data_IF_686037928479
#
_entry.id   IF_686037928479
#
_cell.length_a   1.000
_cell.length_b   1.000
_cell.length_c   1.000
_cell.angle_alpha   90.00
_cell.angle_beta   90.00
_cell.angle_gamma   90.00
#
_symmetry.space_group_name_H-M   'P 1'
#
loop_
_entity.id
_entity.type
_entity.pdbx_description
1 polymer ?
#
# COMPACT_ATOMS: atom_id res chain seq x y z
N UNK A 1 -1.40 -14.26 -21.15
CA UNK A 1 0.00 -13.15 -20.99
C UNK A 1 0.46 -12.93 -19.45
N UNK A 2 1.53 -13.15 -19.09
CA UNK A 2 1.56 -12.64 -17.63
C UNK A 2 1.43 -11.13 -17.47
N UNK A 3 0.62 -11.01 -16.33
CA UNK A 3 0.37 -9.76 -16.33
C UNK A 3 1.86 -8.66 -15.50
N UNK A 4 1.68 -7.66 -15.78
CA UNK A 4 2.66 -6.74 -15.88
C UNK A 4 2.38 -5.49 -14.98
N UNK A 5 3.27 -5.33 -13.69
CA UNK A 5 3.78 -4.45 -13.03
C UNK A 5 4.93 -3.28 -13.10
N UNK A 6 3.72 -2.08 -13.15
CA UNK A 6 5.17 -1.15 -13.30
C UNK A 6 5.55 -0.66 -12.33
N UNK A 7 6.51 -0.92 -11.83
CA UNK A 7 7.49 -0.43 -10.73
C UNK A 7 8.08 1.29 -10.92
N UNK A 8 8.25 2.39 -10.45
CA UNK A 8 9.74 2.63 -10.30
C UNK A 8 11.19 2.34 -9.57
N UNK A 9 10.86 1.62 -8.23
CA UNK A 9 12.03 1.62 -7.20
C UNK A 9 11.56 0.66 -6.40
N UNK A 10 12.74 0.15 -5.47
CA UNK A 10 12.21 -0.93 -4.77
C UNK A 10 13.61 -0.28 -3.80
N UNK A 11 13.39 -0.03 -2.22
CA UNK A 11 14.20 0.64 -1.41
C UNK A 11 14.39 0.05 -0.12
N UNK A 12 15.25 -0.90 0.01
CA UNK A 12 15.55 -2.21 1.22
C UNK A 12 14.97 -2.39 2.07
N UNK A 13 15.82 -0.89 2.70
CA UNK A 13 15.86 -0.73 3.67
C UNK A 13 15.18 0.89 3.91
N UNK A 14 13.77 1.60 4.47
CA UNK A 14 13.06 2.59 4.26
C UNK A 14 12.72 3.30 5.67
N UNK A 15 12.77 4.49 6.53
CA UNK A 15 12.63 4.87 7.61
C UNK A 15 11.18 5.52 7.28
N UNK A 16 10.76 5.75 6.23
CA UNK A 16 8.92 6.23 5.77
C UNK A 16 8.10 5.17 5.52
N UNK A 17 8.84 3.64 5.63
CA UNK A 17 7.60 2.56 5.32
C UNK A 17 6.76 2.38 5.88
N UNK A 18 7.01 2.75 7.02
CA UNK A 18 6.01 2.73 8.48
C UNK A 18 6.99 1.88 9.20
N UNK A 19 6.28 1.46 10.55
CA UNK A 19 7.04 0.87 11.86
C UNK A 19 7.35 -0.81 11.29
N UNK A 20 8.07 -1.44 11.73
CA UNK A 20 8.06 -2.77 12.11
C UNK A 20 8.06 -3.21 13.53
N UNK A 21 7.74 -4.56 13.74
CA UNK A 21 7.55 -5.15 15.21
C UNK A 21 9.56 -5.51 15.92
N UNK A 22 9.75 -5.87 14.72
CA UNK A 22 11.75 -5.43 15.18
C UNK A 22 12.40 -4.48 15.26
N UNK A 23 11.26 -3.32 14.88
CA UNK A 23 12.57 -1.70 15.27
C UNK A 23 13.20 -1.80 14.17
N UNK A 24 13.03 -2.64 12.98
CA UNK A 24 14.20 -2.26 12.01
C UNK A 24 12.87 -1.71 10.71
N UNK A 25 14.05 -1.59 10.00
CA UNK A 25 13.15 -0.55 8.64
C UNK A 25 12.71 -1.44 7.73
N UNK A 26 11.58 -1.04 6.95
CA UNK A 26 10.55 -1.71 6.01
C UNK A 26 11.43 -2.06 4.59
N UNK A 27 10.96 -2.67 3.71
CA UNK A 27 11.28 -2.54 2.23
C UNK A 27 10.03 -2.01 1.95
N UNK A 28 10.47 -1.02 0.62
CA UNK A 28 9.59 -0.02 0.47
C UNK A 28 9.32 -0.05 -1.43
N UNK A 29 8.45 -0.72 -2.12
CA UNK A 29 8.29 -0.62 -3.29
C UNK A 29 7.21 0.20 -3.87
N UNK A 30 7.80 1.08 -4.90
CA UNK A 30 7.16 2.08 -5.32
C UNK A 30 6.44 1.86 -6.69
N UNK A 31 4.98 1.83 -6.71
CA UNK A 31 4.47 1.91 -8.31
C UNK A 31 4.82 3.13 -9.12
N UNK A 32 4.56 3.03 -10.27
CA UNK A 32 4.64 4.24 -11.14
C UNK A 32 3.15 3.88 -11.75
N UNK A 33 2.81 5.33 -12.11
CA UNK A 33 1.79 6.27 -12.53
C UNK A 33 0.59 6.15 -11.38
N UNK A 34 -0.24 7.00 -12.02
CA UNK A 34 -1.78 7.96 -10.74
C UNK A 34 -2.57 8.25 -11.96
N UNK A 35 -3.79 7.89 -11.96
CA UNK A 35 -4.35 8.05 -13.15
C UNK A 35 -4.91 9.40 -12.41
N UNK A 36 -5.23 9.87 -11.38
CA UNK A 36 -6.08 11.39 -10.68
C UNK A 36 -4.88 12.22 -10.80
N UNK A 37 -3.87 11.93 -11.03
CA UNK A 37 -2.48 12.87 -11.17
C UNK A 37 -2.67 13.67 -12.75
N UNK A 38 -2.80 12.39 -13.35
CA UNK A 38 -3.01 12.48 -14.93
C UNK A 38 -4.16 13.08 -15.55
N UNK A 39 -5.36 12.92 -15.16
CA UNK A 39 -6.52 13.90 -15.23
C UNK A 39 -6.01 15.10 -14.58
N UNK A 40 -5.06 15.27 -14.02
CA UNK A 40 -4.92 16.97 -13.52
C UNK A 40 -5.27 17.12 -12.15
N UNK A 41 -5.82 16.09 -11.38
CA UNK A 41 -6.22 16.27 -10.16
C UNK A 41 -5.54 15.68 -8.77
N UNK A 42 -4.32 16.22 -9.07
CA UNK A 42 -3.66 15.28 -8.05
C UNK A 42 -3.52 15.66 -6.68
N UNK A 43 -3.47 14.63 -5.59
CA UNK A 43 -3.65 15.00 -4.40
C UNK A 43 -2.58 16.16 -3.75
N UNK A 44 -3.19 17.13 -2.53
CA UNK A 44 -2.76 18.51 -2.24
C UNK A 44 -1.18 18.40 -1.87
N UNK A 45 -0.26 18.76 -2.69
CA UNK A 45 0.92 18.37 -2.09
C UNK A 45 1.71 17.43 -1.97
N UNK A 46 1.29 16.40 -3.17
CA UNK A 46 1.44 15.19 -3.34
C UNK A 46 3.10 14.68 -3.16
N UNK A 47 3.57 13.74 -2.22
CA UNK A 47 4.95 13.60 -1.77
C UNK A 47 6.25 13.01 -3.19
N UNK A 48 5.22 12.19 -3.77
CA UNK A 48 5.64 12.06 -5.04
C UNK A 48 5.39 12.02 -6.89
N UNK A 49 5.65 13.71 -6.93
CA UNK A 49 5.30 13.68 -8.00
C UNK A 49 5.41 13.45 -9.77
N UNK A 50 6.90 12.78 -9.14
CA UNK A 50 7.94 12.27 -10.18
C UNK A 50 7.41 11.04 -10.27
N UNK A 51 6.19 10.14 -9.89
CA UNK A 51 6.00 9.00 -10.29
C UNK A 51 4.38 9.37 -11.04
N UNK A 52 3.87 10.25 -10.82
CA UNK A 52 2.23 10.34 -11.73
C UNK A 52 2.25 9.74 -12.83
N UNK A 53 3.24 9.78 -14.10
CA UNK A 53 3.55 9.57 -15.13
C UNK A 53 3.83 8.39 -15.22
N UNK A 54 3.64 6.90 -16.46
CA UNK A 54 3.75 5.81 -16.47
C UNK A 54 4.99 5.95 -17.25
N UNK A 55 5.68 6.57 -17.78
CA UNK A 55 6.40 6.82 -19.05
C UNK A 55 7.76 6.31 -19.09
N UNK A 56 8.41 5.90 -19.63
CA UNK A 56 10.23 5.70 -20.22
C UNK A 56 10.64 5.37 -18.96
N UNK A 57 11.08 5.86 -17.69
CA UNK A 57 11.20 4.89 -16.84
C UNK A 57 10.79 4.06 -16.19
N UNK A 58 9.49 3.84 -15.97
CA UNK A 58 8.88 2.91 -15.51
C UNK A 58 9.39 1.32 -15.82
N UNK A 59 10.12 0.16 -14.67
CA UNK A 59 10.19 -0.61 -15.02
C UNK A 59 9.34 -1.39 -15.31
N UNK A 60 8.14 -2.15 -16.18
CA UNK A 60 7.75 -3.08 -16.11
C UNK A 60 8.18 -4.64 -15.62
N UNK A 61 7.63 -5.60 -14.86
CA UNK A 61 7.44 -6.54 -14.30
C UNK A 61 6.93 -7.55 -13.99
N UNK A 62 6.92 -9.09 -14.03
CA UNK A 62 6.16 -9.78 -14.00
C UNK A 62 6.04 -9.52 -12.35
N UNK A 63 4.80 -9.63 -11.77
CA UNK A 63 4.77 -9.96 -10.18
C UNK A 63 5.35 -10.66 -9.03
N UNK A 64 5.25 -12.43 -9.86
CA UNK A 64 6.17 -13.21 -9.67
C UNK A 64 7.83 -12.98 -9.10
N UNK A 65 8.17 -12.19 -10.57
CA UNK A 65 9.83 -11.74 -10.70
C UNK A 65 10.24 -10.73 -9.31
N UNK A 66 9.28 -9.72 -9.36
CA UNK A 66 9.23 -8.80 -8.25
C UNK A 66 9.28 -9.13 -6.55
N UNK A 67 8.37 -10.04 -6.38
CA UNK A 67 8.20 -10.95 -5.13
C UNK A 67 9.31 -11.89 -4.65
N UNK A 68 9.93 -12.67 -6.00
CA UNK A 68 11.20 -13.09 -5.53
C UNK A 68 12.39 -12.68 -5.55
N UNK A 69 12.54 -11.27 -6.31
CA UNK A 69 13.56 -10.69 -6.12
C UNK A 69 13.34 -9.87 -4.58
N UNK A 70 12.22 -9.28 -4.33
CA UNK A 70 12.24 -8.97 -2.60
C UNK A 70 12.48 -9.86 -1.78
N UNK A 71 12.04 -11.13 -1.95
CA UNK A 71 12.05 -12.20 -0.73
C UNK A 71 13.61 -12.67 -0.76
N UNK A 72 14.44 -12.27 -1.76
CA UNK A 72 16.16 -12.48 -1.72
C UNK A 72 17.03 -11.63 -1.10
N UNK A 73 16.35 -10.30 -1.00
CA UNK A 73 16.85 -8.79 -1.23
C UNK A 73 16.44 -8.22 0.31
N UNK A 74 15.38 -8.63 0.32
CA UNK A 74 14.65 -7.56 1.68
C UNK A 74 15.34 -8.05 2.80
N UNK A 75 15.58 -7.57 3.51
CA UNK A 75 16.57 -7.54 5.24
C UNK A 75 15.81 -8.05 6.09
N UNK A 76 13.84 -8.36 6.10
CA UNK A 76 13.09 -8.90 6.89
C UNK A 76 11.79 -9.11 6.33
N UNK A 77 11.21 -9.82 6.80
CA UNK A 77 9.82 -9.91 6.01
C UNK A 77 8.90 -8.75 5.99
N UNK A 78 9.24 -7.43 6.14
CA UNK A 78 8.19 -6.61 6.42
C UNK A 78 8.20 -5.63 5.07
N UNK A 79 7.31 -5.83 3.74
CA UNK A 79 7.08 -4.54 3.00
C UNK A 79 5.78 -4.08 3.11
N UNK A 80 6.30 -2.37 2.09
CA UNK A 80 5.43 -1.28 2.35
C UNK A 80 5.13 -1.22 0.94
N UNK A 81 4.01 -0.87 0.32
CA UNK A 81 3.92 -0.45 -1.17
C UNK A 81 3.17 0.31 -1.20
N UNK A 82 4.00 1.62 -2.06
CA UNK A 82 3.52 2.59 -2.12
C UNK A 82 3.72 3.27 -3.79
N UNK A 83 3.91 4.89 -4.02
CA UNK A 83 4.87 5.02 -5.46
C UNK A 83 3.50 6.40 -5.54
N UNK A 84 3.55 6.22 -7.22
CA UNK A 84 2.09 6.51 -7.48
C UNK A 84 0.97 6.31 -7.21
N UNK A 85 0.05 5.53 -7.63
CA UNK A 85 -1.28 4.51 -7.12
C UNK A 85 -1.17 3.77 -7.52
N UNK A 86 -1.08 2.66 -6.43
CA UNK A 86 -0.98 1.31 -6.59
C UNK A 86 -2.29 0.51 -7.11
N UNK A 87 -3.71 1.07 -6.59
CA UNK A 87 -4.60 0.47 -7.13
C UNK A 87 -5.06 0.96 -8.39
N UNK A 88 -4.40 1.95 -9.42
CA UNK A 88 -5.06 1.88 -10.47
C UNK A 88 -4.33 0.53 -11.57
N UNK A 89 -3.26 -0.11 -10.62
CA UNK A 89 -2.61 -1.31 -11.60
C UNK A 89 -3.40 -2.80 -10.35
N UNK A 90 -4.58 -2.94 -10.40
CA UNK A 90 -5.07 -3.52 -9.17
C UNK A 90 -4.57 -4.95 -9.31
N UNK A 91 -4.89 -5.62 -11.22
CA UNK A 91 -4.56 -7.15 -11.18
C UNK A 91 -3.40 -7.08 -11.08
N UNK A 92 -2.15 -7.02 -11.68
CA UNK A 92 -0.77 -6.83 -11.22
C UNK A 92 -0.20 -6.95 -9.47
N UNK A 93 -0.93 -6.23 -9.05
CA UNK A 93 -0.43 -5.67 -7.84
C UNK A 93 -1.12 -6.98 -6.91
N UNK A 94 -2.37 -7.53 -7.25
CA UNK A 94 -3.02 -8.30 -6.95
C UNK A 94 -2.03 -10.03 -6.43
N UNK A 95 -1.44 -9.63 -7.62
CA UNK A 95 -0.64 -11.08 -8.00
C UNK A 95 0.77 -10.85 -7.04
N UNK A 96 1.26 -9.91 -7.07
CA UNK A 96 2.33 -9.27 -6.44
C UNK A 96 2.26 -9.95 -4.78
N UNK A 97 0.85 -9.04 -4.24
CA UNK A 97 0.68 -9.22 -3.28
C UNK A 97 0.40 -10.33 -2.18
N UNK A 98 -0.14 -11.70 -3.41
CA UNK A 98 0.02 -12.90 -3.18
C UNK A 98 0.78 -13.59 -3.27
N UNK A 99 1.60 -13.42 -3.70
CA UNK A 99 3.49 -14.11 -3.97
C UNK A 99 4.57 -13.76 -2.88
N UNK A 100 4.08 -12.11 -2.26
CA UNK A 100 4.67 -11.61 -1.13
C UNK A 100 4.37 -12.51 0.36
N UNK A 101 2.95 -12.70 -0.01
CA UNK A 101 2.08 -13.24 1.16
C UNK A 101 2.35 -14.75 1.25
N UNK A 102 2.76 -15.67 -0.06
CA UNK A 102 3.15 -16.83 -0.20
C UNK A 102 4.49 -17.02 0.88
N UNK A 103 5.61 -15.90 0.63
CA UNK A 103 7.39 -16.09 1.24
C UNK A 103 6.76 -15.41 2.58
N UNK A 104 5.61 -15.18 3.27
CA UNK A 104 5.63 -14.34 4.42
C UNK A 104 5.96 -13.34 4.81
N UNK A 105 5.75 -12.20 3.95
CA UNK A 105 5.48 -11.20 4.00
C UNK A 105 4.59 -10.70 4.49
N UNK A 106 4.57 -9.26 5.84
CA UNK A 106 3.64 -8.30 6.57
C UNK A 106 3.56 -7.59 5.37
N UNK A 107 2.76 -7.23 4.73
CA UNK A 107 2.37 -5.66 3.40
C UNK A 107 1.30 -4.69 4.50
N UNK A 108 2.17 -3.61 3.94
CA UNK A 108 0.94 -2.41 4.38
C UNK A 108 1.36 -1.88 3.04
N UNK A 109 -0.07 -1.34 2.45
CA UNK A 109 -0.74 -0.81 1.36
C UNK A 109 -0.86 0.47 1.59
N UNK A 110 -0.46 1.74 0.84
CA UNK A 110 -1.26 3.11 0.35
C UNK A 110 -1.77 3.51 -0.34
N UNK A 111 -2.84 3.80 -0.71
CA UNK A 111 -3.49 4.06 -1.32
C UNK A 111 -4.31 5.58 -1.14
N UNK A 112 -4.87 6.28 -2.54
CA UNK A 112 -5.36 7.93 -2.64
C UNK A 112 -6.90 7.23 -2.08
N UNK A 113 -7.38 6.47 -2.70
CA UNK A 113 -8.92 5.40 -2.58
C UNK A 113 -8.87 5.30 -0.80
N UNK A 114 -10.19 5.69 -0.80
CA UNK A 114 -11.16 5.08 0.59
C UNK A 114 -11.44 3.78 0.59
N UNK A 115 -11.58 3.08 1.47
CA UNK A 115 -11.82 1.77 2.38
C UNK A 115 -12.93 2.06 1.37
N UNK A 116 -14.23 2.85 1.57
CA UNK A 116 -15.33 2.77 1.17
C UNK A 116 -15.26 2.55 -0.28
N UNK A 117 -14.46 3.37 -1.21
CA UNK A 117 -14.76 2.95 -2.50
C UNK A 117 -13.95 1.79 -3.08
N UNK A 118 -13.17 1.37 -2.50
CA UNK A 118 -12.54 -0.41 -2.78
C UNK A 118 -13.70 -1.26 -2.48
N UNK A 119 -14.38 -0.82 -1.11
CA UNK A 119 -15.80 -2.36 -1.22
C UNK A 119 -16.62 -1.94 -1.84
N UNK A 120 -16.77 -1.01 -2.66
CA UNK A 120 -18.06 -0.49 -4.00
C UNK A 120 -17.04 -1.27 -5.06
N UNK A 121 -15.51 -1.01 -5.44
CA UNK A 121 -15.43 -1.57 -6.45
C UNK A 121 -15.11 -2.74 -6.56
N UNK A 122 -15.01 -3.50 -5.21
CA UNK A 122 -15.17 -5.15 -5.64
C UNK A 122 -16.26 -5.87 -5.49
N UNK A 123 -17.63 -4.83 -5.56
CA UNK A 123 -18.49 -5.46 -5.94
C UNK A 123 -19.37 -5.32 -7.56
N UNK A 124 -18.83 -4.22 -7.50
CA UNK A 124 -19.59 -3.40 -8.50
C UNK A 124 -18.30 -3.36 -9.94
N UNK A 125 -17.24 -3.55 -9.96
CA UNK A 125 -16.21 -3.86 -11.08
C UNK A 125 -16.48 -5.75 -11.60
N UNK A 126 -16.55 -5.50 -12.34
CA UNK A 126 -17.60 -6.57 -13.21
C UNK A 126 -16.16 -7.41 -14.35
N UNK A 127 -14.42 -6.24 -14.14
CA UNK A 127 -13.29 -6.65 -14.44
C UNK A 127 -12.80 -7.46 -13.64
N UNK A 128 -12.73 -6.77 -12.42
CA UNK A 128 -11.48 -6.43 -11.60
C UNK A 128 -11.84 -6.27 -9.72
N UNK A 129 -13.35 -6.75 -9.89
CA UNK A 129 -13.65 -7.20 -8.09
C UNK A 129 -13.19 -8.47 -7.59
N UNK A 130 -13.18 -9.03 -8.60
CA UNK A 130 -12.03 -10.55 -8.02
C UNK A 130 -10.30 -10.09 -7.73
N UNK A 131 -9.67 -9.05 -8.35
CA UNK A 131 -8.99 -8.92 -8.13
C UNK A 131 -8.54 -7.90 -6.43
N UNK A 132 -9.52 -7.25 -6.32
CA UNK A 132 -9.65 -6.28 -5.10
C UNK A 132 -10.22 -7.16 -4.35
N UNK A 133 -10.75 -8.15 -4.36
CA UNK A 133 -10.91 -9.02 -3.69
C UNK A 133 -9.65 -9.70 -2.99
N UNK A 134 -8.66 -10.13 -4.48
CA UNK A 134 -7.74 -10.91 -3.66
C UNK A 134 -6.67 -10.46 -2.76
N UNK A 135 -6.54 -8.93 -3.33
CA UNK A 135 -5.49 -8.27 -2.78
C UNK A 135 -5.59 -7.75 -1.34
N UNK A 136 -6.99 -7.61 -1.13
CA UNK A 136 -7.92 -7.81 0.60
C UNK A 136 -7.86 -8.53 1.19
N UNK A 137 -7.44 -9.76 0.69
CA UNK A 137 -7.15 -11.66 1.83
C UNK A 137 -6.06 -11.43 1.62
N UNK A 138 -5.05 -10.62 0.94
CA UNK A 138 -3.11 -10.97 1.32
C UNK A 138 -2.77 -9.56 1.95
N UNK A 139 -2.93 -8.47 2.07
CA UNK A 139 -2.47 -6.99 2.47
C UNK A 139 -3.00 -7.25 4.12
N UNK A 140 -2.50 -7.09 4.74
CA UNK A 140 -2.35 -6.72 6.31
C UNK A 140 -2.69 -5.34 6.85
N UNK A 141 -2.51 -4.41 6.70
CA UNK A 141 -2.55 -3.28 7.00
C UNK A 141 -2.83 -1.95 5.48
N UNK A 142 -4.03 -1.50 5.22
CA UNK A 142 -4.27 -0.24 4.21
C UNK A 142 -4.31 0.83 5.30
N UNK A 143 -3.75 1.65 3.96
CA UNK A 143 -3.52 2.84 4.67
C UNK A 143 -3.88 3.86 3.56
N UNK A 144 -5.74 4.55 3.72
CA UNK A 144 -6.63 4.88 2.68
C UNK A 144 -6.63 6.29 2.67
N UNK A 145 -7.19 6.95 1.65
CA UNK A 145 -7.40 8.31 1.89
C UNK A 145 -6.28 8.96 0.77
N UNK A 146 -6.37 10.45 0.57
CA UNK A 146 -5.73 11.34 -0.49
C UNK A 146 -5.09 11.85 0.97
N UNK A 147 -3.31 12.14 0.61
CA UNK A 147 -2.66 12.84 1.35
C UNK A 147 -3.19 14.32 0.52
N UNK A 148 -2.90 15.47 2.30
CA UNK A 148 -3.51 16.64 2.20
C UNK A 148 -2.44 17.28 2.40
N UNK A 149 -1.46 18.06 2.58
CA UNK A 149 -0.65 18.76 3.07
C UNK A 149 -0.66 20.05 4.24
N UNK A 150 -2.07 20.13 3.50
CA UNK A 150 -2.96 21.37 4.96
C UNK A 150 -2.71 20.69 6.16
N UNK A 151 -3.16 19.38 6.05
CA UNK A 151 -3.38 18.35 7.05
C UNK A 151 -1.97 17.19 7.67
N UNK A 152 -0.59 17.70 7.27
CA UNK A 152 0.65 17.29 7.59
C UNK A 152 0.84 17.26 8.69
N UNK A 153 0.92 15.78 8.88
CA UNK A 153 1.53 15.12 10.26
C UNK A 153 3.36 15.82 10.67
N UNK A 154 3.50 16.20 11.64
CA UNK A 154 5.10 16.34 11.43
C UNK A 154 5.47 15.23 12.81
N UNK A 155 6.71 14.97 12.84
CA UNK A 155 7.48 13.70 13.30
C UNK A 155 7.35 14.41 14.54
N UNK A 156 7.80 15.40 15.16
CA UNK A 156 7.95 16.32 16.61
C UNK A 156 6.62 16.53 17.18
N UNK A 157 5.56 16.20 16.75
CA UNK A 157 4.35 15.71 17.62
C UNK A 157 3.73 14.64 17.94
N UNK A 158 4.41 13.87 17.72
CA UNK A 158 3.95 12.15 17.34
C UNK A 158 4.60 11.46 19.08
N UNK A 159 5.33 11.66 19.23
CA UNK A 159 6.14 10.87 20.47
C UNK A 159 5.90 9.69 20.91
N UNK A 160 5.20 8.49 20.03
CA UNK A 160 4.78 7.50 19.92
C UNK A 160 4.96 6.76 18.82
N UNK A 161 6.18 6.95 18.08
CA UNK A 161 5.99 6.22 16.57
C UNK A 161 5.08 6.00 15.73
N UNK A 162 3.85 6.54 15.72
CA UNK A 162 2.71 6.13 14.95
C UNK A 162 2.64 6.68 13.43
N UNK A 163 3.64 7.83 13.49
CA UNK A 163 3.56 9.03 12.27
C UNK A 163 4.09 8.48 11.41
N UNK A 164 4.88 7.57 11.82
CA UNK A 164 5.52 6.77 10.20
C UNK A 164 5.25 6.41 8.74
N UNK A 165 3.73 5.91 9.16
CA UNK A 165 2.84 5.49 8.47
C UNK A 165 1.71 6.38 8.01
N UNK A 166 1.63 7.12 8.50
CA UNK A 166 0.11 8.25 8.04
C UNK A 166 0.95 9.71 7.59
N UNK A 167 0.85 9.85 6.18
CA UNK A 167 1.47 11.60 5.60
C UNK A 167 -0.07 12.59 6.06
N UNK A 168 -0.71 12.59 6.64
CA UNK A 168 -1.79 13.45 6.70
C UNK A 168 -3.18 13.17 7.39
N UNK A 169 -3.44 14.13 8.76
CA UNK A 169 -4.50 13.30 9.32
C UNK A 169 -6.06 12.86 9.00
N UNK A 170 -5.85 13.60 7.88
CA UNK A 170 -7.25 12.90 6.95
C UNK A 170 -6.99 11.19 6.73
N UNK A 171 -5.91 10.70 6.48
CA UNK A 171 -5.99 9.45 6.09
C UNK A 171 -5.47 8.53 7.34
N UNK A 172 -6.81 7.48 7.26
CA UNK A 172 -6.96 6.00 8.20
C UNK A 172 -6.64 4.86 7.65
N UNK A 173 -5.76 4.45 8.59
CA UNK A 173 -5.04 3.10 8.90
C UNK A 173 -6.30 1.80 9.56
N UNK A 174 -5.57 1.00 8.54
CA UNK A 174 -7.22 -0.17 8.53
C UNK A 174 -6.33 -1.32 8.82
N UNK A 175 -6.43 -2.47 9.96
CA UNK A 175 -5.99 -3.71 10.47
C UNK A 175 -7.36 -4.19 9.38
N UNK A 176 -6.87 -4.79 8.28
CA UNK A 176 -7.68 -5.53 7.44
C UNK A 176 -7.28 -7.51 7.31
N UNK A 177 -6.49 -7.62 8.50
CA UNK A 177 -6.17 -9.45 8.24
C UNK A 177 -7.66 -9.64 8.95
N UNK A 178 -8.41 -9.53 9.43
CA UNK A 178 -9.71 -9.80 9.75
C UNK A 178 -10.30 -10.18 8.99
N UNK A 179 -11.03 -9.51 7.81
CA UNK A 179 -11.13 -9.58 6.02
C UNK A 179 -10.94 -11.09 5.98
N UNK A 180 -10.29 -11.80 6.18
CA UNK A 180 -10.19 -13.25 5.76
C UNK A 180 -11.30 -13.99 5.55
N UNK A 181 -11.64 -14.06 4.72
CA UNK A 181 -13.07 -15.32 4.30
C UNK A 181 -14.49 -15.36 5.19
N UNK A 182 -15.04 -14.30 4.63
CA UNK A 182 -17.31 -15.02 4.92
C UNK A 182 -17.33 -13.88 6.22
N UNK A 183 -16.60 -13.29 6.16
CA UNK A 183 -16.87 -12.46 7.77
C UNK A 183 -17.33 -11.04 7.07
N UNK A 184 -19.24 -11.06 6.93
CA UNK A 184 -19.64 -9.87 6.63
C UNK A 184 -18.99 -8.55 7.72
N UNK A 185 -18.22 -9.14 8.92
CA UNK A 185 -17.82 -8.40 9.77
C UNK A 185 -17.09 -7.36 9.45
N UNK A 186 -17.45 -5.45 10.22
CA UNK A 186 -17.02 -4.75 10.34
C UNK A 186 -15.91 -4.43 10.57
N UNK A 187 -14.69 -3.84 8.87
CA UNK A 187 -13.59 -3.87 9.30
C UNK A 187 -13.73 -2.68 10.53
N UNK A 188 -13.13 -3.02 11.68
CA UNK A 188 -12.56 -1.44 12.41
C UNK A 188 -11.87 -0.52 12.44
N UNK A 189 -12.26 0.77 11.95
CA UNK A 189 -10.93 1.52 11.48
C UNK A 189 -10.64 1.73 13.06
N UNK A 190 -9.07 1.95 12.80
CA UNK A 190 -8.19 2.03 13.97
C UNK A 190 -7.69 3.63 13.73
N UNK A 191 -7.99 4.60 14.35
CA UNK A 191 -7.92 5.63 14.62
C UNK A 191 -6.09 5.68 14.88
N UNK A 192 -5.17 6.52 14.86
CA UNK A 192 -3.84 6.88 14.98
C UNK A 192 -3.31 6.28 16.18
N UNK A 193 -4.16 6.51 17.73
CA UNK A 193 -3.69 5.90 18.78
C UNK A 193 -3.86 4.58 18.83
N UNK A 194 -4.32 3.07 18.08
CA UNK A 194 -4.55 1.89 17.95
C UNK A 194 -3.26 1.10 17.60
N UNK A 195 -2.25 1.80 17.24
CA UNK A 195 -1.59 1.31 15.96
C UNK A 195 -0.83 -0.38 16.94
N UNK A 196 -0.58 -0.06 18.27
CA UNK A 196 0.18 -0.77 18.64
C UNK A 196 0.38 -2.57 18.73
N UNK A 197 -0.91 -2.75 17.89
CA UNK A 197 -1.22 -4.52 17.92
C UNK A 197 -1.52 -4.82 16.34
N UNK A 198 -0.90 -3.77 15.59
CA UNK A 198 -0.99 -4.11 14.29
C UNK A 198 0.06 -4.65 14.10
N UNK A 199 0.88 -4.52 14.49
CA UNK A 199 2.59 -5.18 13.87
C UNK A 199 2.80 -6.83 14.63
N UNK A 200 1.58 -7.21 14.81
CA UNK A 200 2.27 -8.36 15.92
C UNK A 200 1.50 -9.56 14.84
N UNK A 201 2.99 -10.23 14.16
CA UNK A 201 2.67 -11.65 13.44
C UNK A 201 2.24 -12.81 13.94
#
# INVERSE_FOLDING_TARGET
>A
MDSILKIYDVKWTSNTAGPSPDGNRRTEIFIRGCKKAAEGNPCNGCFNPKLWNDTDTAIGRPPREIAEMVDEHAPNKFVTIVGGEPLDQVRPLAELVSWLKFYGFHIILFTHYTLEEIKIATVADEEYGDDYLALFQNVDVLVDGEYDASQRIYDDEAGDGLHDAIGSANQVVWDIRGWRKGDSGTIDGLRAGDLAGLYIC
#
